data_IF_714691882705
#
_entry.id   IF_714691882705
#
_cell.length_a   1.000
_cell.length_b   1.000
_cell.length_c   1.000
_cell.angle_alpha   90.00
_cell.angle_beta   90.00
_cell.angle_gamma   90.00
#
_symmetry.space_group_name_H-M   'P 1'
#
loop_
_entity.id
_entity.type
_entity.pdbx_description
1 polymer ?
#
# COMPACT_ATOMS: atom_id res chain seq x y z
N UNK A 1 -5.33 19.39 5.82
CA UNK A 1 -5.20 17.67 6.51
C UNK A 1 -4.35 17.01 6.31
N UNK A 2 -3.19 16.58 7.32
CA UNK A 2 -2.33 15.79 6.59
C UNK A 2 -2.67 14.46 6.17
N UNK A 3 -1.60 14.06 5.54
CA UNK A 3 -2.25 12.85 4.69
C UNK A 3 -1.18 11.84 5.14
N UNK A 4 -1.57 10.25 5.02
CA UNK A 4 -0.78 9.13 5.46
C UNK A 4 -0.76 8.22 4.79
N UNK A 5 0.34 7.53 4.49
CA UNK A 5 0.54 6.20 3.80
C UNK A 5 -0.02 4.93 4.52
N UNK A 6 -1.12 4.21 3.99
CA UNK A 6 -0.87 2.98 4.81
C UNK A 6 -1.08 1.76 3.68
N UNK A 7 0.28 1.70 3.94
CA UNK A 7 1.03 0.45 3.37
C UNK A 7 0.75 -0.84 3.72
N UNK A 8 0.10 -2.14 2.96
CA UNK A 8 -0.23 -3.36 3.38
C UNK A 8 0.90 -4.27 2.63
N UNK A 9 1.12 -5.19 3.65
CA UNK A 9 2.19 -6.01 3.48
C UNK A 9 1.32 -7.39 3.88
N UNK A 10 1.65 -8.73 2.97
CA UNK A 10 1.42 -9.82 2.98
C UNK A 10 2.33 -10.25 3.18
N UNK A 11 2.44 -11.59 4.05
CA UNK A 11 3.92 -13.17 3.68
C UNK A 11 4.19 -13.09 2.33
N UNK A 12 5.05 -13.61 1.57
CA UNK A 12 5.78 -13.19 0.38
C UNK A 12 4.91 -15.27 0.11
N UNK A 13 4.77 -16.15 1.02
CA UNK A 13 4.74 -17.40 0.48
C UNK A 13 3.25 -17.35 0.21
N UNK A 14 2.57 -16.53 0.21
CA UNK A 14 0.64 -16.17 0.04
C UNK A 14 0.47 -15.54 -0.96
N UNK A 15 1.04 -15.53 -1.59
CA UNK A 15 1.25 -15.11 -3.60
C UNK A 15 1.08 -16.56 -4.12
N UNK A 16 0.35 -16.41 -5.03
CA UNK A 16 0.19 -17.57 -5.82
C UNK A 16 -0.41 -18.58 -4.98
N UNK A 17 -0.84 -18.24 -3.68
CA UNK A 17 -1.77 -19.79 -2.97
C UNK A 17 -3.07 -19.64 -3.48
N UNK A 18 -3.80 -20.60 -3.67
CA UNK A 18 -5.03 -21.11 -4.11
C UNK A 18 -5.88 -20.85 -2.59
N UNK A 19 -6.37 -19.63 -2.59
CA UNK A 19 -7.75 -19.79 -2.04
C UNK A 19 -9.14 -20.10 -2.06
N UNK A 20 -9.80 -20.61 -1.31
CA UNK A 20 -10.72 -21.07 -1.54
C UNK A 20 -11.91 -19.74 -2.16
N UNK A 21 -12.83 -20.00 -2.79
CA UNK A 21 -13.55 -18.84 -3.50
C UNK A 21 -14.28 -18.35 -2.27
N UNK A 22 -15.05 -19.09 -1.35
CA UNK A 22 -15.32 -18.82 -0.07
C UNK A 22 -14.93 -17.46 0.74
N UNK A 23 -13.34 -18.31 1.51
CA UNK A 23 -12.83 -17.32 1.89
C UNK A 23 -12.07 -16.03 1.10
N UNK A 24 -11.89 -15.64 -0.27
CA UNK A 24 -12.00 -14.76 -1.19
C UNK A 24 -12.91 -13.79 -0.78
N UNK A 25 -14.35 -14.15 -1.03
CA UNK A 25 -15.35 -13.71 -0.68
C UNK A 25 -15.27 -12.81 0.45
N UNK A 26 -15.19 -13.42 1.36
CA UNK A 26 -14.96 -12.89 2.96
C UNK A 26 -14.13 -12.01 2.81
N UNK A 27 -12.77 -11.71 2.60
CA UNK A 27 -11.74 -10.90 2.53
C UNK A 27 -12.35 -9.86 1.41
N UNK A 28 -12.67 -9.86 0.48
CA UNK A 28 -13.33 -8.81 -0.41
C UNK A 28 -14.54 -8.21 -0.02
N UNK A 29 -15.68 -8.90 0.59
CA UNK A 29 -16.59 -8.65 1.37
C UNK A 29 -15.98 -7.31 2.80
N UNK A 30 -15.04 -7.80 3.57
CA UNK A 30 -14.28 -7.02 4.73
C UNK A 30 -13.58 -5.76 4.17
N UNK A 31 -12.60 -5.83 2.61
CA UNK A 31 -12.32 -4.40 2.69
C UNK A 31 -13.51 -3.47 1.78
N UNK A 32 -14.70 -4.11 1.38
CA UNK A 32 -15.63 -3.31 0.55
C UNK A 32 -15.80 -2.75 1.66
N UNK A 33 -16.29 -3.54 2.80
CA UNK A 33 -16.43 -2.83 4.37
C UNK A 33 -16.30 -1.26 4.67
N UNK A 34 -14.51 -1.71 4.51
CA UNK A 34 -13.52 -0.49 4.35
C UNK A 34 -13.77 0.52 4.04
N UNK A 35 -13.64 0.11 2.91
CA UNK A 35 -13.47 1.47 1.96
C UNK A 35 -15.19 2.15 1.62
N UNK A 36 -16.45 1.40 2.06
CA UNK A 36 -17.34 2.62 2.99
C UNK A 36 -17.13 3.04 3.64
N UNK A 37 -17.13 2.62 5.48
CA UNK A 37 -17.09 3.40 6.12
C UNK A 37 -16.29 4.22 6.18
N UNK A 38 -14.81 4.14 5.70
CA UNK A 38 -13.63 5.41 5.20
C UNK A 38 -13.75 6.00 4.15
N UNK A 39 -14.69 5.82 3.41
CA UNK A 39 -15.33 6.43 2.45
C UNK A 39 -16.53 7.65 2.87
N UNK A 40 -17.32 7.51 3.66
CA UNK A 40 -18.32 7.84 4.49
C UNK A 40 -17.98 9.06 4.99
N UNK A 41 -16.90 8.69 6.04
CA UNK A 41 -15.95 9.52 6.85
C UNK A 41 -14.94 10.31 6.56
N UNK A 42 -15.09 10.45 4.92
CA UNK A 42 -14.43 11.49 4.28
C UNK A 42 -12.66 11.27 4.68
N UNK A 43 -12.21 9.97 4.94
CA UNK A 43 -10.71 10.23 4.99
C UNK A 43 -10.31 9.18 4.02
N UNK A 44 -10.67 8.68 3.41
CA UNK A 44 -9.80 7.68 2.04
C UNK A 44 -9.86 8.62 0.80
N UNK A 45 -8.42 8.95 0.92
CA UNK A 45 -8.21 9.59 -0.25
C UNK A 45 -7.51 9.00 -1.32
N UNK A 46 -7.59 7.91 -1.50
CA UNK A 46 -7.17 7.04 -2.28
C UNK A 46 -6.60 5.78 -2.12
N UNK A 47 -6.00 4.86 -2.59
CA UNK A 47 -5.40 3.54 -2.81
C UNK A 47 -5.68 2.81 -3.65
N UNK A 48 -4.50 1.14 -4.07
CA UNK A 48 -4.15 0.76 -5.19
C UNK A 48 -4.34 -0.30 -4.71
N UNK A 49 -4.70 -1.42 -4.88
CA UNK A 49 -4.22 -3.14 -5.37
C UNK A 49 -3.16 -3.28 -5.95
N UNK A 50 -2.45 -3.51 -5.79
CA UNK A 50 -1.32 -4.31 -6.82
C UNK A 50 -1.27 -5.81 -6.91
N UNK A 51 -0.77 -6.23 -8.19
CA UNK A 51 -0.34 -7.77 -8.43
C UNK A 51 0.37 -8.24 -7.72
N UNK A 52 0.62 -9.59 -7.58
CA UNK A 52 1.51 -10.03 -7.16
C UNK A 52 2.81 -9.84 -7.84
N UNK A 53 4.01 -10.23 -7.27
CA UNK A 53 5.07 -9.83 -7.47
C UNK A 53 5.77 -10.32 -8.88
N UNK A 54 5.20 -11.12 -8.87
CA UNK A 54 5.66 -11.98 -10.60
C UNK A 54 4.92 -11.24 -11.62
N UNK A 55 4.40 -10.10 -11.46
CA UNK A 55 3.74 -8.82 -12.33
C UNK A 55 4.72 -7.89 -12.35
N UNK A 56 5.64 -7.61 -11.33
CA UNK A 56 6.73 -6.65 -11.40
C UNK A 56 7.74 -6.40 -12.23
N UNK A 57 8.40 -5.03 -12.51
CA UNK A 57 9.34 -5.02 -13.03
C UNK A 57 10.14 -4.04 -12.32
N UNK A 58 11.62 -4.19 -12.36
CA UNK A 58 12.32 -3.39 -11.37
C UNK A 58 13.10 -2.54 -12.78
N UNK A 59 13.74 -1.76 -12.59
CA UNK A 59 14.60 -1.04 -13.28
C UNK A 59 15.52 -0.15 -13.00
N UNK A 60 17.08 -0.15 -13.25
CA UNK A 60 18.24 0.68 -12.51
C UNK A 60 18.52 1.03 -13.78
N UNK A 61 19.15 2.03 -13.12
CA UNK A 61 19.99 3.37 -14.14
C UNK A 61 21.03 3.18 -13.93
N UNK A 62 22.34 2.38 -15.18
CA UNK A 62 24.05 2.49 -14.15
C UNK A 62 24.26 3.89 -14.73
N UNK A 63 25.21 4.35 -13.53
CA UNK A 63 25.62 5.37 -13.71
C UNK A 63 24.68 6.89 -13.63
N UNK A 64 23.72 6.77 -13.10
CA UNK A 64 22.90 7.77 -13.08
C UNK A 64 22.35 8.26 -14.38
N UNK A 65 21.66 9.57 -14.24
CA UNK A 65 21.02 10.48 -15.07
C UNK A 65 21.61 10.09 -16.38
N UNK A 66 20.87 9.53 -17.77
CA UNK A 66 21.25 9.50 -18.92
C UNK A 66 22.48 8.07 -18.93
N UNK A 67 22.46 7.44 -18.25
CA UNK A 67 23.22 6.60 -18.22
C UNK A 67 22.08 5.29 -18.87
N UNK A 68 22.62 3.95 -18.89
CA UNK A 68 21.91 2.63 -18.92
C UNK A 68 20.87 2.64 -18.25
N UNK A 69 19.54 2.00 -18.73
CA UNK A 69 18.86 1.70 -18.25
C UNK A 69 18.23 -0.20 -18.15
N UNK A 70 18.47 -0.59 -17.19
CA UNK A 70 18.19 -2.60 -16.49
C UNK A 70 17.25 -2.77 -16.42
N UNK A 71 16.09 -3.16 -17.28
CA UNK A 71 15.41 -4.10 -16.43
C UNK A 71 15.21 -5.44 -16.22
N UNK A 72 14.86 -5.52 -15.02
CA UNK A 72 14.59 -6.92 -13.91
C UNK A 72 13.54 -7.33 -14.10
N UNK A 73 12.83 -8.72 -14.84
CA UNK A 73 11.43 -9.17 -14.17
C UNK A 73 11.63 -9.32 -13.04
N UNK A 74 10.34 -9.14 -12.12
CA UNK A 74 9.78 -9.39 -10.29
C UNK A 74 10.45 -8.22 -9.56
N UNK A 75 10.48 -8.53 -8.53
CA UNK A 75 10.69 -7.23 -7.27
C UNK A 75 12.41 -7.35 -7.31
N UNK A 76 12.67 -5.67 -6.98
CA UNK A 76 14.31 -5.71 -6.52
C UNK A 76 14.55 -6.69 -5.28
N UNK A 77 14.19 -6.92 -4.86
CA UNK A 77 14.46 -7.48 -3.42
C UNK A 77 13.24 -8.81 -3.22
N UNK A 78 14.12 -10.17 -2.69
CA UNK A 78 13.33 -11.20 -2.40
C UNK A 78 13.25 -10.97 -0.64
N UNK A 79 11.91 -10.75 -0.36
CA UNK A 79 11.66 -10.31 0.75
C UNK A 79 10.62 -11.80 1.15
N UNK A 80 10.57 -11.51 2.88
CA UNK A 80 9.74 -12.65 3.46
C UNK A 80 8.31 -11.47 3.65
N UNK A 81 8.13 -10.40 3.35
CA UNK A 81 6.97 -10.13 3.20
C UNK A 81 6.95 -9.09 2.41
N UNK A 82 5.81 -8.72 1.51
CA UNK A 82 5.49 -8.36 -0.05
C UNK A 82 4.51 -7.14 -0.06
N UNK A 83 4.64 -5.71 -0.59
CA UNK A 83 3.78 -4.90 -0.58
C UNK A 83 2.19 -5.39 -1.48
N UNK A 84 1.34 -5.58 -1.45
CA UNK A 84 0.20 -6.01 -2.09
C UNK A 84 -0.57 -4.64 -2.37
N UNK A 85 -0.36 -3.56 -1.48
CA UNK A 85 -1.51 -2.61 -1.99
C UNK A 85 -1.07 -1.37 -1.22
N UNK A 86 -2.03 -0.37 -0.91
CA UNK A 86 -1.74 1.08 0.12
C UNK A 86 -3.37 1.58 0.10
N UNK A 87 -3.44 2.43 0.87
CA UNK A 87 -4.51 3.50 0.97
C UNK A 87 -4.17 4.91 1.48
N UNK A 88 -4.11 5.80 1.07
CA UNK A 88 -4.04 7.31 1.48
C UNK A 88 -4.64 7.61 2.12
N UNK A 89 -4.70 8.25 3.07
CA UNK A 89 -5.59 8.46 4.68
C UNK A 89 -5.36 10.37 4.24
N UNK A 90 -6.40 10.89 4.43
CA UNK A 90 -7.02 12.16 5.25
C UNK A 90 -7.58 12.30 5.96
N UNK A 91 -6.48 12.50 6.84
CA UNK A 91 -6.67 12.98 8.59
C UNK A 91 -6.32 13.90 9.48
N UNK A 92 -6.67 13.92 10.56
CA UNK A 92 -5.90 14.80 11.42
C UNK A 92 -4.27 14.62 12.22
N UNK A 93 -4.76 13.60 12.31
CA UNK A 93 -2.94 13.25 13.52
C UNK A 93 -2.80 11.37 13.24
N UNK A 94 -1.57 11.18 13.47
CA UNK A 94 -1.33 9.88 13.64
C UNK A 94 -2.25 9.21 14.43
N UNK A 95 -2.56 9.17 15.04
CA UNK A 95 -3.80 8.43 16.31
C UNK A 95 -4.73 8.59 15.44
N UNK A 96 -5.28 9.27 14.88
CA UNK A 96 -6.91 9.07 13.75
C UNK A 96 -6.18 8.31 12.75
N UNK A 97 -5.08 8.37 12.14
CA UNK A 97 -4.68 7.47 10.74
C UNK A 97 -4.59 6.11 11.53
N UNK A 98 -4.09 5.74 12.86
CA UNK A 98 -3.83 4.47 13.35
C UNK A 98 -4.96 3.91 14.00
N UNK A 99 -6.12 4.44 14.01
CA UNK A 99 -7.60 4.06 14.24
C UNK A 99 -7.95 3.83 12.81
N UNK A 100 -7.84 4.25 11.85
CA UNK A 100 -8.55 3.30 10.70
C UNK A 100 -7.54 2.34 10.13
N UNK A 101 -6.48 2.32 10.31
CA UNK A 101 -5.54 1.39 9.62
C UNK A 101 -5.68 0.05 10.58
N UNK A 102 -6.15 0.40 11.64
CA UNK A 102 -6.50 -0.79 12.30
C UNK A 102 -7.43 -1.46 11.25
N UNK A 103 -8.76 -1.00 10.88
CA UNK A 103 -10.05 -1.67 10.12
C UNK A 103 -9.19 -1.75 9.07
N UNK A 104 -8.31 -1.80 8.21
CA UNK A 104 -7.52 -2.52 6.85
C UNK A 104 -7.71 -3.85 7.28
N UNK A 105 -8.64 -5.12 6.52
CA UNK A 105 -8.45 -6.15 6.35
C UNK A 105 -7.15 -6.97 6.70
N UNK A 106 -5.91 -6.09 5.99
CA UNK A 106 -4.68 -6.67 5.94
C UNK A 106 -3.95 -6.35 7.20
N UNK A 107 -4.33 -5.70 7.96
CA UNK A 107 -3.64 -5.95 8.90
C UNK A 107 -4.18 -6.58 9.85
N UNK A 108 -5.33 -7.81 9.76
CA UNK A 108 -5.48 -8.78 10.16
C UNK A 108 -4.85 -9.84 10.08
N UNK A 109 -4.35 -10.31 8.71
CA UNK A 109 -3.77 -11.02 8.40
C UNK A 109 -2.30 -11.30 7.91
N UNK A 110 -1.70 -9.85 7.51
CA UNK A 110 -0.14 -9.52 7.48
C UNK A 110 0.03 -8.10 8.56
N UNK A 111 0.37 -7.24 8.31
CA UNK A 111 0.64 -6.04 8.49
C UNK A 111 0.51 -4.96 7.62
N UNK A 112 -0.13 -3.71 8.18
CA UNK A 112 -0.07 -2.23 7.61
C UNK A 112 1.11 -1.36 8.82
N UNK A 113 1.90 -0.78 7.43
CA UNK A 113 2.78 0.31 7.78
C UNK A 113 2.26 1.62 7.41
N UNK A 114 1.86 2.25 8.87
CA UNK A 114 1.91 4.05 8.42
C UNK A 114 2.78 5.07 8.23
N UNK A 115 2.94 5.56 7.07
CA UNK A 115 4.20 6.70 7.25
C UNK A 115 3.52 7.99 6.99
N UNK A 116 3.57 8.83 7.79
CA UNK A 116 3.29 10.61 7.15
C UNK A 116 3.75 10.83 5.50
N UNK A 117 3.20 11.18 4.87
CA UNK A 117 3.45 11.49 3.52
C UNK A 117 3.81 12.83 3.33
N UNK A 118 5.26 13.27 3.04
CA UNK A 118 5.99 14.72 2.78
C UNK A 118 5.45 15.52 1.68
N UNK A 119 4.40 16.84 2.21
CA UNK A 119 4.28 17.75 1.30
C UNK A 119 4.88 18.36 0.93
N UNK A 120 4.68 18.97 -0.50
CA UNK A 120 5.55 20.03 -0.87
C UNK A 120 4.97 21.10 -1.48
N UNK A 121 5.70 22.45 -1.42
CA UNK A 121 5.18 23.32 -2.26
C UNK A 121 5.46 23.41 -4.16
N UNK A 122 5.08 24.16 -4.50
CA UNK A 122 5.13 24.24 -5.98
C UNK A 122 6.20 24.55 -6.67
N UNK A 123 7.32 24.82 -5.71
CA UNK A 123 8.54 25.31 -6.17
C UNK A 123 9.86 24.12 -5.16
N UNK A 124 8.57 23.25 -4.86
CA UNK A 124 9.65 22.16 -4.29
C UNK A 124 10.05 21.97 -2.83
N UNK A 125 9.84 23.00 -2.24
CA UNK A 125 10.27 23.34 -0.71
C UNK A 125 8.86 22.16 0.48
N UNK A 126 9.81 21.24 1.24
CA UNK A 126 8.49 20.45 2.25
C UNK A 126 7.96 21.80 3.08
N UNK A 127 6.94 21.03 3.37
CA UNK A 127 6.04 21.75 4.04
C UNK A 127 5.39 21.44 5.70
N UNK A 128 5.71 20.41 5.65
CA UNK A 128 5.67 19.53 7.27
C UNK A 128 6.79 18.50 7.54
#
# INVERSE_FOLDING_TARGET
MPKYAALIYSPAETEGADVPDEVMGQIMSEYLAFGNEAGAAGVLAGGEALHDTNMATTIKVEGGKGGDAVFTDGPFADTKEVLGGFYLLDVGDLDEALKWAQQIPGAWHGRVEVRPIQEFTDDGQPIN
#
